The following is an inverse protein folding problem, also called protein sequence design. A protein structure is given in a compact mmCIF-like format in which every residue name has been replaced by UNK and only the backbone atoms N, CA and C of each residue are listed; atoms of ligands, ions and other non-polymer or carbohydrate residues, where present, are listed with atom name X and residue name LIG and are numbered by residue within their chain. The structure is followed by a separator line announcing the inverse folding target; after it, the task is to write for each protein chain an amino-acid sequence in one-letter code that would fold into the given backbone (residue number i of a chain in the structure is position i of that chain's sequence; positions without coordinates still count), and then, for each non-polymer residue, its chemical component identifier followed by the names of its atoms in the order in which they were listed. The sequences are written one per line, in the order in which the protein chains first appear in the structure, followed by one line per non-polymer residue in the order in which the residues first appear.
data_IF_770587893394
#
_entry.id   IF_770587893394
#
_cell.length_a   1.000
_cell.length_b   1.000
_cell.length_c   1.000
_cell.angle_alpha   90.00
_cell.angle_beta   90.00
_cell.angle_gamma   90.00
#
_symmetry.space_group_name_H-M   'P 1'
#
loop_
_entity.id
_entity.type
_entity.pdbx_description
1 polymer ?
#
# COMPACT_ATOMS: atom_id res chain seq x y z
N UNK A 1 15.78 -1.83 -17.97
CA UNK A 1 16.17 -2.53 -16.48
C UNK A 1 16.93 -2.03 -15.71
N UNK A 2 17.62 -0.73 -16.16
CA UNK A 2 18.45 -0.71 -14.83
C UNK A 2 17.82 0.54 -14.32
N UNK A 3 16.47 1.35 -14.84
CA UNK A 3 15.98 2.07 -14.42
C UNK A 3 14.78 1.51 -13.26
N UNK A 4 14.23 0.78 -13.60
CA UNK A 4 12.95 0.24 -12.85
C UNK A 4 13.67 -0.65 -11.18
N UNK A 5 15.43 -1.19 -11.72
CA UNK A 5 15.98 -1.32 -10.43
C UNK A 5 16.44 -0.40 -9.61
N UNK A 6 16.78 0.72 -9.91
CA UNK A 6 16.99 2.54 -9.28
C UNK A 6 15.54 2.61 -8.63
N UNK A 7 14.81 2.71 -9.51
CA UNK A 7 13.16 2.86 -8.43
C UNK A 7 13.02 2.13 -7.85
N UNK A 8 13.32 0.60 -7.44
CA UNK A 8 12.36 0.01 -6.56
C UNK A 8 13.67 -0.21 -5.49
N UNK A 9 14.51 0.69 -5.87
CA UNK A 9 15.69 0.51 -4.86
C UNK A 9 16.08 2.14 -3.65
N UNK A 10 15.61 2.95 -4.42
CA UNK A 10 15.56 4.09 -3.95
C UNK A 10 13.89 4.54 -2.92
N UNK A 11 13.07 3.62 -3.94
CA UNK A 11 11.42 3.77 -3.02
C UNK A 11 11.44 2.98 -1.37
N UNK A 12 12.37 1.94 -1.71
CA UNK A 12 12.78 1.13 -0.22
C UNK A 12 13.33 1.80 0.55
N UNK A 13 14.08 2.60 0.25
CA UNK A 13 15.26 3.58 1.76
C UNK A 13 14.17 4.95 1.75
N UNK A 14 13.19 5.35 1.10
CA UNK A 14 12.63 6.02 1.31
C UNK A 14 11.15 5.81 2.53
N UNK A 15 10.81 4.80 1.86
CA UNK A 15 9.68 3.82 2.66
C UNK A 15 10.45 4.14 4.41
N UNK A 16 11.76 2.94 4.24
CA UNK A 16 12.58 2.94 5.23
C UNK A 16 12.83 3.94 6.51
N UNK A 17 13.15 5.17 5.86
CA UNK A 17 13.15 6.32 6.25
C UNK A 17 11.88 6.92 7.26
N UNK A 18 10.67 6.90 6.09
CA UNK A 18 9.33 7.16 6.97
C UNK A 18 8.79 6.33 7.85
N UNK A 19 9.24 4.84 7.85
CA UNK A 19 8.73 3.88 9.20
C UNK A 19 9.67 4.47 10.32
N UNK A 20 10.67 4.61 10.24
CA UNK A 20 11.68 4.47 11.10
C UNK A 20 11.04 6.15 11.77
N UNK A 21 10.88 7.31 10.99
CA UNK A 21 10.73 8.84 11.30
C UNK A 21 9.07 8.33 12.50
N UNK A 22 8.06 7.62 12.24
CA UNK A 22 6.57 7.70 12.27
C UNK A 22 7.02 6.93 13.90
N UNK A 23 8.19 5.67 14.31
CA UNK A 23 7.96 4.87 15.15
C UNK A 23 9.30 5.70 16.19
N UNK A 24 9.24 6.81 16.16
CA UNK A 24 10.97 7.33 17.00
C UNK A 24 9.50 8.72 17.69
N UNK A 25 9.66 8.26 19.01
CA UNK A 25 8.27 9.07 19.35
C UNK A 25 9.05 10.53 20.36
N UNK A 26 9.89 10.96 19.52
CA UNK A 26 10.72 12.25 20.24
C UNK A 26 10.44 13.84 19.97
N UNK A 27 9.62 13.30 18.61
CA UNK A 27 9.00 15.14 18.42
C UNK A 27 8.02 15.16 18.76
N UNK A 28 7.29 15.80 19.41
CA UNK A 28 6.05 16.34 20.16
C UNK A 28 5.30 17.62 18.81
N UNK A 29 4.94 16.61 17.70
CA UNK A 29 4.15 17.70 16.63
C UNK A 29 2.67 17.64 16.45
N UNK A 30 2.41 18.94 16.59
CA UNK A 30 0.99 19.22 16.71
C UNK A 30 0.02 18.48 15.75
N UNK A 31 -1.06 18.32 16.53
CA UNK A 31 -2.06 17.34 16.12
C UNK A 31 -2.17 17.40 14.36
N UNK A 32 -1.49 18.75 13.54
CA UNK A 32 -2.14 19.08 12.04
C UNK A 32 -0.44 18.51 11.62
N UNK A 33 0.44 18.24 12.26
CA UNK A 33 1.37 17.98 11.77
C UNK A 33 1.49 16.09 11.62
N UNK A 34 0.86 15.47 13.04
CA UNK A 34 0.69 14.31 12.73
C UNK A 34 -0.22 13.45 11.96
N UNK A 35 -1.37 14.43 11.86
CA UNK A 35 -2.13 13.88 10.27
C UNK A 35 -1.87 13.81 9.06
N UNK A 36 -0.47 15.50 8.82
CA UNK A 36 0.02 15.07 7.51
C UNK A 36 0.97 14.30 7.80
N UNK A 37 1.83 13.31 8.78
CA UNK A 37 3.04 12.65 8.43
C UNK A 37 2.48 11.12 8.18
N UNK A 38 1.18 11.20 9.04
CA UNK A 38 0.23 9.62 8.83
C UNK A 38 -0.59 9.46 7.44
N UNK A 39 -1.03 10.05 6.83
CA UNK A 39 -1.14 10.47 5.67
C UNK A 39 -0.60 10.00 4.56
N UNK A 40 1.38 11.22 4.53
CA UNK A 40 1.81 11.19 3.51
C UNK A 40 2.36 9.12 3.93
N UNK A 41 3.02 8.92 4.85
CA UNK A 41 3.29 7.15 5.16
C UNK A 41 2.20 6.30 4.05
N UNK A 42 0.67 6.78 4.25
CA UNK A 42 0.03 5.60 4.12
C UNK A 42 -0.31 5.86 2.91
N UNK A 43 -0.08 6.94 1.86
CA UNK A 43 0.34 7.13 0.32
C UNK A 43 1.94 6.68 -0.58
N UNK A 44 2.63 6.28 1.04
CA UNK A 44 3.71 5.88 0.38
C UNK A 44 3.43 4.66 0.26
N UNK A 45 3.39 4.19 1.05
CA UNK A 45 2.59 2.45 0.71
C UNK A 45 2.25 2.19 -0.46
N UNK A 46 1.31 2.93 -0.86
CA UNK A 46 0.01 2.96 -1.76
C UNK A 46 1.03 2.74 -3.62
N UNK A 47 1.57 3.65 -3.05
CA UNK A 47 2.75 4.31 -4.60
C UNK A 47 3.96 3.39 -4.82
N UNK A 48 3.84 2.82 -3.64
CA UNK A 48 5.33 1.32 -3.83
C UNK A 48 4.52 -0.12 -4.56
N UNK A 49 3.37 0.27 -3.83
CA UNK A 49 2.67 -0.91 -4.30
C UNK A 49 2.27 -0.68 -6.04
N UNK A 50 2.09 0.50 -6.28
CA UNK A 50 1.50 0.72 -7.71
C UNK A 50 2.96 0.08 -8.79
N UNK A 51 4.05 0.38 -8.13
CA UNK A 51 5.55 0.50 -8.97
C UNK A 51 5.58 -1.12 -8.99
N UNK A 52 5.28 -1.86 -7.86
CA UNK A 52 5.37 -2.90 -7.90
C UNK A 52 4.95 -4.16 -8.79
N UNK A 53 3.30 -3.62 -8.88
CA UNK A 53 2.43 -4.23 -9.96
C UNK A 53 2.35 -3.27 -11.44
N UNK A 54 3.40 -2.64 -11.89
CA UNK A 54 3.58 -2.42 -13.07
C UNK A 54 5.15 -2.95 -13.57
N UNK A 55 5.61 -3.33 -12.45
CA UNK A 55 7.06 -4.41 -12.87
C UNK A 55 6.66 -5.61 -12.63
N UNK A 56 5.10 -6.06 -12.07
CA UNK A 56 4.79 -7.54 -12.31
C UNK A 56 4.32 -7.48 -13.81
N UNK A 57 3.22 -6.80 -14.05
CA UNK A 57 2.62 -6.30 -15.36
C UNK A 57 3.34 -6.39 -16.69
N UNK A 58 4.79 -5.97 -16.62
CA UNK A 58 5.70 -5.85 -17.77
C UNK A 58 6.44 -6.74 -17.26
N UNK A 59 6.95 -7.76 -16.79
CA UNK A 59 7.60 -8.71 -16.74
C UNK A 59 6.29 -10.06 -16.97
N UNK A 60 5.17 -10.14 -17.05
CA UNK A 60 4.40 -11.27 -17.66
C UNK A 60 4.17 -10.25 -19.21
N UNK A 61 4.44 -9.37 -19.24
CA UNK A 61 4.12 -9.28 -20.67
C UNK A 61 5.51 -9.38 -21.68
N UNK A 62 6.07 -8.99 -20.90
CA UNK A 62 7.71 -9.55 -21.48
C UNK A 62 7.44 -11.35 -21.76
N UNK A 63 6.97 -12.35 -20.66
CA UNK A 63 6.62 -13.60 -20.86
C UNK A 63 6.27 -14.14 -21.75
N UNK A 64 4.84 -13.37 -21.35
CA UNK A 64 3.26 -14.19 -22.47
C UNK A 64 2.91 -12.90 -23.31
N UNK A 65 4.30 -13.04 -24.30
CA UNK A 65 4.37 -12.05 -25.33
C UNK A 65 3.53 -12.71 -26.67
N UNK A 66 2.91 -14.16 -26.31
CA UNK A 66 1.76 -14.12 -27.18
C UNK A 66 0.61 -14.34 -27.03
N UNK A 67 -0.29 -14.07 -25.64
CA UNK A 67 -1.14 -14.25 -25.37
C UNK A 67 -1.57 -12.76 -24.78
N UNK A 68 -1.82 -11.45 -25.49
CA UNK A 68 -2.44 -10.46 -25.59
C UNK A 68 -3.81 -10.16 -24.90
N UNK A 69 -4.98 -11.13 -25.13
CA UNK A 69 -5.56 -10.97 -24.10
C UNK A 69 -5.74 -10.94 -22.83
N UNK A 70 -4.91 -12.11 -22.32
CA UNK A 70 -5.17 -12.13 -20.85
C UNK A 70 -4.14 -11.10 -19.95
N UNK A 71 -3.29 -10.01 -20.66
CA UNK A 71 -2.40 -9.21 -20.50
C UNK A 71 -3.64 -7.60 -20.08
N UNK A 72 -4.24 -7.79 -21.28
CA UNK A 72 -5.53 -6.40 -21.08
C UNK A 72 -6.38 -7.02 -20.09
N UNK A 73 -6.75 -7.81 -19.48
CA UNK A 73 -7.63 -8.67 -18.68
C UNK A 73 -6.51 -8.35 -17.40
N UNK A 74 -5.79 -8.33 -17.06
CA UNK A 74 -4.58 -8.16 -16.15
C UNK A 74 -4.56 -6.66 -15.73
N UNK A 75 -4.40 -6.07 -16.64
CA UNK A 75 -4.26 -4.66 -16.26
C UNK A 75 -5.72 -3.63 -15.84
N UNK A 76 -6.89 -4.39 -16.35
CA UNK A 76 -7.93 -3.66 -16.29
C UNK A 76 -8.47 -4.02 -14.24
N UNK A 77 -7.93 -5.16 -14.71
CA UNK A 77 -8.13 -5.51 -13.18
C UNK A 77 -7.59 -4.75 -12.08
N UNK A 78 -6.05 -4.74 -12.26
CA UNK A 78 -5.05 -3.82 -11.55
C UNK A 78 -5.72 -2.29 -11.67
N UNK A 79 -5.86 -1.66 -12.54
CA UNK A 79 -6.46 -0.51 -12.47
C UNK A 79 -8.03 0.00 -11.36
N UNK A 80 -8.66 -1.00 -11.48
CA UNK A 80 -9.69 -0.78 -10.97
C UNK A 80 -9.92 -1.54 -9.10
N UNK A 81 -8.57 -2.26 -8.94
CA UNK A 81 -8.52 -2.40 -7.73
C UNK A 81 -7.88 -1.04 -7.04
N UNK A 82 -6.95 -0.44 -7.68
CA UNK A 82 -6.21 1.08 -7.71
C UNK A 82 -7.38 2.32 -7.43
N UNK A 83 -8.38 2.12 -7.81
CA UNK A 83 -9.45 2.77 -8.29
C UNK A 83 -10.25 2.76 -6.49
N UNK A 84 -10.12 1.29 -6.48
CA UNK A 84 -11.02 1.22 -5.26
C UNK A 84 -10.22 1.22 -3.62
N UNK A 85 -8.91 1.27 -4.18
CA UNK A 85 -8.14 1.58 -2.73
C UNK A 85 -7.97 3.40 -2.95
N UNK A 86 -7.88 3.63 -3.78
CA UNK A 86 -7.67 5.23 -3.47
C UNK A 86 -8.91 6.08 -3.29
N UNK A 87 -10.26 5.60 -3.29
CA UNK A 87 -11.36 6.01 -3.09
C UNK A 87 -11.62 5.67 -1.73
N UNK A 88 -11.21 4.41 -0.92
CA UNK A 88 -11.18 4.20 0.28
C UNK A 88 -10.26 4.96 0.91
N UNK A 89 -8.61 5.06 0.54
CA UNK A 89 -7.80 6.13 1.25
C UNK A 89 -8.87 7.22 1.41
N UNK A 90 -9.37 8.31 0.86
CA UNK A 90 -9.78 9.66 0.28
C UNK A 90 -11.04 9.25 2.01
N UNK A 91 -11.87 8.34 1.93
CA UNK A 91 -13.13 8.42 2.73
C UNK A 91 -12.28 7.97 4.31
N UNK A 92 -11.41 7.43 4.45
CA UNK A 92 -10.38 7.19 5.62
C UNK A 92 -10.18 8.57 5.80
N UNK A 93 -9.64 9.08 4.97
CA UNK A 93 -8.89 10.82 5.34
C UNK A 93 -9.90 11.88 5.58
N UNK A 94 -11.41 11.46 4.79
CA UNK A 94 -12.38 12.31 5.37
C UNK A 94 -13.08 11.76 6.72
N UNK A 95 -13.15 10.87 6.94
CA UNK A 95 -13.57 10.31 8.49
C UNK A 95 -13.06 9.86 9.51
N UNK A 96 -11.39 10.52 9.85
CA UNK A 96 -10.86 10.64 10.61
C UNK A 96 -10.98 11.71 11.18
N UNK A 97 -12.02 12.15 12.13
CA UNK A 97 -12.21 12.92 13.70
C UNK A 97 -11.19 12.85 14.21
N UNK A 98 -10.10 13.88 14.55
CA UNK A 98 -9.34 13.96 15.11
C UNK A 98 -10.14 14.34 16.74
N UNK A 99 -10.52 13.60 17.73
CA UNK A 99 -10.35 14.37 18.99
C UNK A 99 -9.94 13.94 20.17
N UNK A 100 -9.42 15.27 20.25
CA UNK A 100 -8.49 15.32 21.36
C UNK A 100 -8.78 14.92 22.62
N UNK A 101 -8.57 13.56 22.68
CA UNK A 101 -8.75 13.16 24.22
C UNK A 101 -7.79 13.36 25.28
N UNK A 102 -8.26 14.51 26.37
CA UNK A 102 -7.06 14.98 27.30
C UNK A 102 -7.12 13.42 28.49
N UNK A 103 -6.46 12.65 28.07
CA UNK A 103 -6.49 11.79 29.35
C UNK A 103 -5.07 12.22 30.40
N UNK A 104 -5.15 12.47 31.42
CA UNK A 104 -3.99 12.35 32.59
C UNK A 104 -2.92 13.37 32.38
N UNK A 105 -3.15 14.32 31.73
CA UNK A 105 -1.79 15.22 31.26
C UNK A 105 -1.19 14.62 30.24
N UNK A 106 -0.91 13.35 29.93
CA UNK A 106 -0.27 13.01 28.54
C UNK A 106 -1.16 13.28 27.36
N UNK A 107 -0.93 14.32 26.42
CA UNK A 107 -1.84 14.13 25.04
C UNK A 107 -1.42 12.84 24.29
N UNK A 108 -2.42 11.97 24.39
CA UNK A 108 -2.08 10.68 23.54
C UNK A 108 -3.42 10.57 22.91
N UNK A 109 -3.05 10.61 21.40
CA UNK A 109 -3.93 10.59 20.35
C UNK A 109 -4.85 9.34 19.65
N UNK A 110 -4.90 8.86 20.60
CA UNK A 110 -6.10 7.79 20.20
C UNK A 110 -7.12 7.93 19.15
N UNK A 111 -6.09 7.22 17.73
CA UNK A 111 -6.70 7.38 16.41
C UNK A 111 -7.99 6.17 16.51
N UNK A 112 -9.39 6.56 17.23
CA UNK A 112 -10.50 5.46 16.80
C UNK A 112 -11.38 5.70 15.31
N UNK A 113 -10.84 4.30 14.92
CA UNK A 113 -11.43 3.50 13.62
C UNK A 113 -13.12 3.57 13.87
N UNK A 114 -13.88 4.21 13.59
CA UNK A 114 -15.09 4.23 13.65
C UNK A 114 -15.70 3.44 12.16
N UNK A 115 -16.19 2.13 12.54
CA UNK A 115 -16.99 1.98 11.56
C UNK A 115 -16.45 0.71 10.35
N UNK A 116 -16.56 0.84 9.16
CA UNK A 116 -16.45 -0.46 8.14
C UNK A 116 -14.62 -0.49 7.76
N UNK A 117 -13.75 0.45 8.31
CA UNK A 117 -12.18 0.76 7.88
C UNK A 117 -11.89 -0.71 8.37
N UNK A 118 -12.58 -1.28 9.48
CA UNK A 118 -11.19 -2.49 9.49
C UNK A 118 -11.89 -3.46 9.04
N UNK A 119 -13.15 -4.10 8.28
CA UNK A 119 -13.38 -4.79 6.88
C UNK A 119 -12.66 -4.43 6.06
N UNK A 120 -11.91 -3.27 5.52
CA UNK A 120 -11.25 -3.08 4.39
C UNK A 120 -9.85 -3.26 4.53
N UNK A 121 -9.70 -3.16 5.90
CA UNK A 121 -8.05 -3.77 6.35
C UNK A 121 -7.63 -5.15 5.94
N UNK A 122 -8.97 -5.75 6.82
CA UNK A 122 -9.21 -7.04 6.08
C UNK A 122 -9.34 -7.68 4.75
N UNK A 123 -10.58 -6.90 3.74
CA UNK A 123 -10.10 -7.43 2.34
C UNK A 123 -8.64 -7.17 1.97
N UNK A 124 -8.01 -6.30 2.08
CA UNK A 124 -6.86 -5.63 1.43
C UNK A 124 -5.48 -7.25 2.11
N UNK A 125 -5.74 -7.31 2.88
CA UNK A 125 -4.91 -8.32 3.88
C UNK A 125 -4.98 -9.36 3.11
N UNK A 126 -6.18 -10.00 2.93
CA UNK A 126 -6.69 -11.46 2.04
C UNK A 126 -5.96 -11.07 0.91
N UNK A 127 -6.66 -10.08 0.36
CA UNK A 127 -6.00 -10.25 -1.27
C UNK A 127 -4.68 -10.47 -1.30
N UNK A 128 -3.58 -9.30 -0.23
CA UNK A 128 -2.46 -9.97 0.00
C UNK A 128 -1.98 -11.41 -0.28
N UNK A 129 -2.45 -12.13 0.97
CA UNK A 129 -2.42 -13.62 1.42
C UNK A 129 -2.53 -14.65 0.22
N UNK A 130 -3.87 -14.02 -0.79
CA UNK A 130 -4.05 -14.74 -2.10
C UNK A 130 -3.26 -14.53 -2.86
N UNK A 131 -2.58 -12.87 -2.85
CA UNK A 131 -1.80 -12.97 -4.04
C UNK A 131 -0.28 -13.31 -4.09
N UNK A 132 0.49 -13.94 -2.91
CA UNK A 132 1.27 -14.53 -2.57
C UNK A 132 1.36 -16.05 -2.93
N UNK A 133 -0.05 -16.71 -2.45
CA UNK A 133 -0.50 -18.14 -2.56
C UNK A 133 -0.58 -18.47 -4.09
N UNK A 134 -0.56 -17.35 -4.86
CA UNK A 134 -0.73 -17.71 -6.33
C UNK A 134 0.56 -17.62 -6.94
N UNK A 135 1.35 -16.95 -6.38
CA UNK A 135 2.98 -16.39 -6.96
C UNK A 135 3.56 -17.99 -6.64
N UNK A 136 3.11 -18.69 -5.27
CA UNK A 136 3.45 -20.05 -4.96
C UNK A 136 2.92 -20.98 -6.18
N UNK A 137 2.10 -21.08 -6.03
CA UNK A 137 1.26 -21.57 -7.25
C UNK A 137 2.13 -21.66 -8.76
N UNK A 138 2.41 -20.43 -9.17
CA UNK A 138 3.04 -20.49 -10.36
C UNK A 138 4.49 -20.53 -10.13
N UNK A 139 5.04 -20.51 -9.06
CA UNK A 139 7.42 -20.92 -9.45
C UNK A 139 6.74 -22.57 -9.30
N UNK A 140 5.90 -23.21 -8.84
CA UNK A 140 5.73 -24.58 -9.42
C UNK A 140 5.12 -24.86 -10.64
N UNK A 141 4.18 -24.58 -11.30
CA UNK A 141 3.88 -24.66 -12.54
C UNK A 141 5.46 -24.06 -13.78
N UNK A 142 6.20 -23.68 -12.97
CA UNK A 142 7.85 -22.88 -14.24
C UNK A 142 9.05 -24.02 -14.48
N UNK A 143 8.37 -25.39 -13.18
CA UNK A 143 9.42 -26.36 -13.14
C UNK A 143 9.28 -27.40 -13.99
N UNK A 144 7.98 -27.82 -14.20
CA UNK A 144 7.76 -28.73 -14.86
C UNK A 144 7.67 -28.92 -16.39
N UNK A 145 8.16 -27.75 -17.14
CA UNK A 145 8.61 -27.02 -18.64
C UNK A 145 10.04 -26.92 -18.58
#
# INVERSE_FOLDING_TARGET
MTFLYLSVRYIGIGYAMTYMLVNVPTISTTDSVSRIMYTAVDWTGDVVDVILGVIMITRLHAMYQRSRKVLIFLVVIFVTIRIVNAVMAAITVMHISAEEAVLSSTYQCMIGYAGDALLLISITWILGTVWEHFRELRRHSASVF
#
